data_IF_867699170794
#
_entry.id   IF_867699170794
#
_cell.length_a   1.000
_cell.length_b   1.000
_cell.length_c   1.000
_cell.angle_alpha   90.00
_cell.angle_beta   90.00
_cell.angle_gamma   90.00
#
_symmetry.space_group_name_H-M   'P 1'
#
loop_
_entity.id
_entity.type
_entity.pdbx_description
1 polymer ?
#
# COMPACT_ATOMS: atom_id res chain seq x y z
N UNK A 1 58.27 -31.20 21.23
CA UNK A 1 57.28 -29.93 19.98
C UNK A 1 57.76 -28.84 18.57
N UNK A 2 58.12 -29.23 17.74
CA UNK A 2 58.69 -27.79 17.27
C UNK A 2 57.66 -27.39 16.52
N UNK A 3 56.41 -26.34 16.89
CA UNK A 3 55.68 -25.41 15.78
C UNK A 3 56.48 -25.12 14.68
N UNK A 4 55.61 -25.27 13.49
CA UNK A 4 56.32 -25.52 12.61
C UNK A 4 55.63 -23.78 11.60
N UNK A 5 56.26 -22.43 11.49
CA UNK A 5 55.60 -21.08 11.19
C UNK A 5 54.76 -21.46 10.23
N UNK A 6 53.98 -20.37 10.13
CA UNK A 6 52.95 -20.85 9.50
C UNK A 6 52.96 -19.91 7.70
N UNK A 7 53.17 -20.32 7.25
CA UNK A 7 53.20 -19.48 5.31
C UNK A 7 52.32 -18.27 5.44
N UNK A 8 52.92 -17.50 5.02
CA UNK A 8 52.80 -15.81 5.42
C UNK A 8 51.68 -15.75 4.08
N UNK A 9 52.35 -16.40 2.89
CA UNK A 9 51.02 -16.35 1.76
C UNK A 9 49.36 -17.14 2.57
N UNK A 10 49.75 -18.06 3.44
CA UNK A 10 47.93 -18.26 3.88
C UNK A 10 47.46 -17.38 5.10
N UNK A 11 48.50 -16.40 5.28
CA UNK A 11 48.06 -15.40 6.68
C UNK A 11 47.06 -14.03 5.66
N UNK A 12 47.88 -13.95 4.34
CA UNK A 12 47.04 -12.99 3.05
C UNK A 12 45.74 -13.37 2.82
N UNK A 13 45.91 -15.22 2.70
CA UNK A 13 44.57 -15.37 2.56
C UNK A 13 43.32 -15.94 3.05
N UNK A 14 43.29 -15.59 4.54
CA UNK A 14 42.77 -15.72 5.70
C UNK A 14 42.40 -14.26 6.05
N UNK A 15 42.94 -13.44 5.48
CA UNK A 15 43.17 -11.96 5.84
C UNK A 15 41.74 -11.00 5.32
N UNK A 16 41.79 -12.14 3.77
CA UNK A 16 41.14 -11.70 2.44
C UNK A 16 39.84 -12.09 2.49
N UNK A 17 39.39 -13.67 3.49
CA UNK A 17 38.57 -14.21 3.79
C UNK A 17 37.58 -13.68 4.65
N UNK A 18 38.46 -13.03 5.51
CA UNK A 18 37.60 -12.23 6.63
C UNK A 18 37.06 -10.43 6.70
N UNK A 19 37.56 -10.05 5.19
CA UNK A 19 36.85 -8.98 5.15
C UNK A 19 35.69 -8.99 4.10
N UNK A 20 35.75 -9.89 3.81
CA UNK A 20 33.97 -10.17 2.51
C UNK A 20 32.82 -10.29 3.81
N UNK A 21 33.01 -10.80 4.62
CA UNK A 21 31.90 -11.26 5.92
C UNK A 21 31.24 -9.89 6.84
N UNK A 22 32.02 -8.64 6.34
CA UNK A 22 31.45 -7.49 6.98
C UNK A 22 30.73 -6.31 6.20
N UNK A 23 30.26 -6.54 5.17
CA UNK A 23 29.53 -6.23 4.64
C UNK A 23 27.81 -5.79 5.42
N UNK A 24 27.65 -4.94 6.02
CA UNK A 24 26.03 -4.57 6.44
C UNK A 24 24.88 -4.90 5.53
N UNK A 25 24.37 -5.50 5.82
CA UNK A 25 22.82 -6.33 4.55
C UNK A 25 22.84 -4.64 3.99
N UNK A 26 22.43 -4.60 3.09
CA UNK A 26 21.85 -3.69 1.91
C UNK A 26 20.42 -3.33 2.59
N UNK A 27 20.42 -1.69 3.77
CA UNK A 27 19.22 -1.69 3.27
C UNK A 27 18.17 -1.87 2.51
N UNK A 28 16.92 -2.82 2.64
CA UNK A 28 15.50 -2.58 1.60
C UNK A 28 15.90 -1.20 0.99
N UNK A 29 15.62 -1.10 -0.21
CA UNK A 29 14.83 0.15 -0.94
C UNK A 29 13.39 0.33 -0.46
N UNK A 30 13.33 1.62 -0.48
CA UNK A 30 12.21 2.01 -0.37
C UNK A 30 11.04 2.60 -1.15
N UNK A 31 9.72 2.42 -1.27
CA UNK A 31 8.35 2.68 -2.05
C UNK A 31 7.87 3.26 -1.05
N UNK A 32 6.98 4.12 -2.22
CA UNK A 32 5.62 5.42 -1.12
C UNK A 32 4.73 4.71 -1.63
N UNK A 33 3.19 4.67 -0.73
CA UNK A 33 1.74 4.62 -1.04
C UNK A 33 1.26 5.42 -0.67
N UNK A 34 0.57 6.04 -1.43
CA UNK A 34 -0.28 7.47 -0.88
C UNK A 34 -1.72 6.69 -0.33
N UNK A 35 -2.46 7.30 1.27
CA UNK A 35 -3.51 7.22 1.28
C UNK A 35 -3.81 9.11 1.68
N UNK A 36 -4.78 8.83 0.83
CA UNK A 36 -6.00 9.82 1.13
C UNK A 36 -7.40 9.98 1.55
N UNK A 37 -7.94 10.27 2.40
CA UNK A 37 -9.07 10.23 3.59
C UNK A 37 -9.06 11.16 4.30
N UNK A 38 -10.49 11.41 4.49
CA UNK A 38 -11.23 12.56 5.71
C UNK A 38 -10.22 12.90 6.79
N UNK A 39 -9.62 13.43 7.58
CA UNK A 39 -9.05 12.72 8.85
C UNK A 39 -9.43 14.24 9.62
N UNK A 40 -9.53 15.02 8.99
CA UNK A 40 -10.68 16.00 9.90
C UNK A 40 -12.04 16.37 9.08
N UNK A 41 -12.46 17.10 9.72
CA UNK A 41 -14.92 17.19 9.57
C UNK A 41 -15.34 16.22 9.99
N UNK A 42 -16.20 16.48 9.31
CA UNK A 42 -17.80 15.35 9.84
C UNK A 42 -17.61 13.72 9.65
N UNK A 43 -16.36 13.64 8.53
CA UNK A 43 -16.10 11.83 7.74
C UNK A 43 -15.24 11.69 8.36
N UNK A 44 -14.61 12.47 9.60
CA UNK A 44 -13.13 11.51 10.28
C UNK A 44 -13.42 10.28 10.53
N UNK A 45 -14.16 9.86 11.10
CA UNK A 45 -14.30 8.23 11.32
C UNK A 45 -13.70 7.29 9.76
N UNK A 46 -14.40 8.12 9.19
CA UNK A 46 -13.75 7.11 7.36
C UNK A 46 -12.09 6.80 7.30
N UNK A 47 -11.45 8.39 7.97
CA UNK A 47 -9.76 8.75 8.01
C UNK A 47 -9.77 7.82 8.80
N UNK A 48 -10.12 6.93 10.14
CA UNK A 48 -9.36 7.00 10.84
C UNK A 48 -10.10 5.27 10.61
N UNK A 49 -10.96 4.87 10.36
CA UNK A 49 -10.79 3.12 9.73
C UNK A 49 -9.59 3.25 8.82
N UNK A 50 -9.63 4.10 8.07
CA UNK A 50 -8.66 3.62 6.51
C UNK A 50 -7.16 3.55 7.34
N UNK A 51 -6.60 5.15 8.24
CA UNK A 51 -5.59 4.86 8.44
C UNK A 51 -4.69 3.80 9.28
N UNK A 52 -5.61 3.17 10.21
CA UNK A 52 -5.19 2.12 11.08
C UNK A 52 -5.43 1.32 10.57
N UNK A 53 -6.17 1.03 9.37
CA UNK A 53 -5.85 -0.62 8.40
C UNK A 53 -4.83 -0.74 7.68
N UNK A 54 -4.12 0.56 6.85
CA UNK A 54 -2.96 0.98 6.13
C UNK A 54 -2.01 0.45 7.06
N UNK A 55 -2.34 1.29 7.85
CA UNK A 55 -1.24 0.72 8.69
C UNK A 55 -0.70 -0.82 9.41
N UNK A 56 -1.29 -1.26 9.75
CA UNK A 56 -1.68 -2.97 9.95
C UNK A 56 -0.74 -3.45 8.84
N UNK A 57 -1.85 -2.92 7.67
CA UNK A 57 -1.17 -4.04 6.18
C UNK A 57 0.58 -3.14 5.96
N UNK A 58 0.98 -1.77 6.12
CA UNK A 58 1.67 -1.90 5.82
C UNK A 58 2.79 -2.58 6.71
N UNK A 59 2.46 -2.21 8.47
CA UNK A 59 3.46 -3.11 8.98
C UNK A 59 3.59 -4.93 8.60
N UNK A 60 2.52 -5.45 8.21
CA UNK A 60 2.95 -6.81 8.64
C UNK A 60 3.46 -6.92 6.93
N UNK A 61 3.12 -6.07 5.80
CA UNK A 61 4.20 -6.36 4.59
C UNK A 61 5.54 -6.67 5.27
N UNK A 62 5.68 -5.40 5.49
CA UNK A 62 6.93 -5.30 6.03
C UNK A 62 7.82 -5.99 6.75
N UNK A 63 7.08 -6.60 7.72
CA UNK A 63 7.36 -7.85 8.26
C UNK A 63 7.90 -8.90 7.64
N UNK A 64 7.19 -9.26 6.80
CA UNK A 64 7.51 -10.07 5.76
C UNK A 64 8.74 -10.13 4.31
N UNK A 65 8.92 -9.35 4.67
CA UNK A 65 10.31 -8.85 3.38
C UNK A 65 9.68 -7.47 2.59
N UNK A 66 8.77 -7.38 2.53
CA UNK A 66 8.00 -5.84 1.71
C UNK A 66 7.54 -6.62 0.73
N UNK A 67 6.98 -5.70 0.04
CA UNK A 67 6.28 -5.91 -1.56
C UNK A 67 7.78 -6.42 -2.44
N UNK A 68 8.25 -7.87 -2.60
CA UNK A 68 9.33 -8.00 -3.50
C UNK A 68 10.74 -7.51 -2.78
N UNK A 69 10.81 -7.23 -1.74
CA UNK A 69 11.69 -6.72 -1.19
C UNK A 69 11.82 -5.38 -0.86
N UNK A 70 10.70 -4.85 -1.71
CA UNK A 70 10.83 -3.12 -1.30
C UNK A 70 10.16 -2.89 -0.18
N UNK A 71 10.92 -1.88 0.85
CA UNK A 71 9.76 -1.66 2.29
C UNK A 71 9.22 -0.11 1.93
N UNK A 72 7.78 -0.78 2.51
CA UNK A 72 6.75 -0.02 1.84
C UNK A 72 6.39 1.12 3.06
N UNK A 73 6.54 2.53 2.36
CA UNK A 73 6.02 3.63 3.45
C UNK A 73 5.12 4.28 2.76
N UNK A 74 3.91 4.53 3.87
CA UNK A 74 3.18 5.57 3.58
C UNK A 74 2.89 6.76 4.26
N UNK A 75 2.39 7.24 2.84
CA UNK A 75 2.52 9.00 3.35
C UNK A 75 0.46 9.42 2.61
N UNK A 76 0.17 9.96 4.05
CA UNK A 76 -1.33 10.44 4.26
C UNK A 76 -1.50 11.81 4.28
N UNK A 77 -2.62 12.10 3.26
CA UNK A 77 -3.22 12.95 3.28
C UNK A 77 -4.43 13.58 3.64
N UNK A 78 -4.84 14.27 4.57
CA UNK A 78 -6.57 14.67 4.61
C UNK A 78 -7.06 15.61 3.48
N UNK A 79 -8.44 14.76 2.98
CA UNK A 79 -9.07 16.05 2.15
C UNK A 79 -10.33 16.25 2.66
N UNK A 80 -10.68 16.25 4.08
CA UNK A 80 -11.73 16.46 4.85
C UNK A 80 -13.27 15.88 4.02
N UNK A 81 -13.18 15.49 2.79
CA UNK A 81 -14.29 14.41 2.40
C UNK A 81 -14.68 16.39 1.25
N UNK A 82 -13.65 16.66 0.84
CA UNK A 82 -13.95 18.08 0.51
C UNK A 82 -12.90 18.07 -0.99
N UNK A 83 -13.81 18.61 -2.07
CA UNK A 83 -12.96 18.40 -3.50
C UNK A 83 -11.81 19.51 -3.45
N UNK A 84 -11.56 20.51 -3.46
CA UNK A 84 -10.83 21.58 -3.26
C UNK A 84 -9.37 21.42 -2.25
N UNK A 85 -10.07 20.29 -1.13
CA UNK A 85 -8.48 19.76 -0.49
C UNK A 85 -8.54 18.61 -0.95
N UNK A 86 -9.08 17.61 -1.82
CA UNK A 86 -8.83 16.25 -2.80
C UNK A 86 -7.96 16.92 -3.55
N UNK A 87 -8.27 17.82 -4.26
CA UNK A 87 -7.39 18.23 -5.38
C UNK A 87 -5.81 18.64 -4.90
N UNK A 88 -5.60 19.32 -3.39
CA UNK A 88 -4.10 19.64 -2.75
C UNK A 88 -3.47 18.60 -2.48
N UNK A 89 -4.36 17.30 -1.53
CA UNK A 89 -3.93 16.09 -1.38
C UNK A 89 -3.35 15.61 -2.52
N UNK A 90 -4.26 15.30 -3.84
CA UNK A 90 -3.20 14.69 -4.98
C UNK A 90 -2.05 15.33 -5.52
N UNK A 91 -2.02 17.27 -5.29
CA UNK A 91 -1.16 17.89 -5.86
C UNK A 91 0.08 17.42 -4.89
N UNK A 92 0.04 16.83 -3.58
CA UNK A 92 1.31 16.58 -2.61
C UNK A 92 1.49 14.94 -3.20
N UNK A 93 0.96 14.17 -3.24
CA UNK A 93 1.25 12.90 -3.78
C UNK A 93 2.09 13.07 -4.80
N UNK A 94 1.53 13.94 -5.83
CA UNK A 94 1.77 13.66 -7.36
C UNK A 94 3.31 14.29 -7.26
N UNK A 95 3.38 15.63 -6.22
CA UNK A 95 4.57 15.82 -6.27
C UNK A 95 6.03 15.25 -5.61
N UNK A 96 5.46 14.12 -5.14
CA UNK A 96 6.63 13.10 -4.32
C UNK A 96 6.69 12.27 -5.34
N UNK A 97 8.10 11.50 -6.10
CA UNK A 97 8.58 11.03 -6.79
C UNK A 97 8.46 9.54 -6.68
N UNK A 98 8.15 9.33 -5.40
CA UNK A 98 8.49 7.99 -4.92
C UNK A 98 7.04 7.47 -4.43
N UNK A 99 6.08 7.97 -4.37
CA UNK A 99 4.87 7.73 -4.24
C UNK A 99 4.21 6.97 -6.05
N UNK A 100 3.87 5.61 -5.83
CA UNK A 100 3.94 4.78 -7.33
C UNK A 100 2.83 4.84 -7.12
N UNK A 101 1.99 4.61 -6.11
CA UNK A 101 0.77 4.31 -6.09
C UNK A 101 -0.01 5.27 -5.09
N UNK A 102 -2.19 5.30 -4.80
CA UNK A 102 -2.44 5.89 -4.04
C UNK A 102 -4.35 4.94 -3.67
N UNK A 103 -4.11 5.11 -2.55
CA UNK A 103 -5.48 4.48 -2.18
C UNK A 103 -6.61 5.92 -1.86
N UNK A 104 -8.01 5.94 -1.66
CA UNK A 104 -8.83 6.96 -1.69
C UNK A 104 -9.36 7.43 -3.02
N UNK A 105 -9.84 8.24 -3.46
CA UNK A 105 -10.89 8.71 -1.79
C UNK A 105 -12.03 8.16 -1.68
N UNK A 106 -12.73 8.84 -0.47
CA UNK A 106 -13.57 7.74 -0.10
C UNK A 106 -14.94 8.70 -0.20
N UNK A 107 -14.90 9.83 -0.98
CA UNK A 107 -16.61 10.41 -1.31
C UNK A 107 -16.15 10.63 -3.43
N UNK A 108 -17.17 9.74 -3.90
CA UNK A 108 -17.23 10.14 -5.17
C UNK A 108 -16.64 11.63 -5.85
N UNK A 109 -16.95 12.94 -5.71
CA UNK A 109 -16.49 13.98 -5.32
C UNK A 109 -15.58 14.93 -5.65
N UNK A 110 -14.90 13.84 -4.55
CA UNK A 110 -13.34 14.10 -4.35
C UNK A 110 -12.55 13.61 -5.05
N UNK A 111 -13.07 12.18 -5.83
CA UNK A 111 -12.83 11.74 -6.57
C UNK A 111 -12.13 12.42 -7.69
N UNK A 112 -13.52 12.81 -8.68
CA UNK A 112 -14.03 13.36 -9.71
C UNK A 112 -12.77 14.81 -9.77
N UNK A 113 -12.78 15.05 -8.77
CA UNK A 113 -12.01 16.58 -8.42
C UNK A 113 -10.42 16.19 -8.75
N UNK A 114 -10.22 15.33 -8.07
CA UNK A 114 -8.27 14.68 -7.84
C UNK A 114 -8.24 14.09 -9.34
N UNK A 115 -8.79 13.71 -9.86
CA UNK A 115 -8.40 11.93 -11.27
C UNK A 115 -7.76 12.92 -11.96
N UNK A 116 -7.91 14.14 -12.57
CA UNK A 116 -6.73 14.89 -13.70
C UNK A 116 -5.98 14.90 -13.47
N UNK A 117 -5.05 15.08 -12.22
CA UNK A 117 -3.58 15.16 -11.58
C UNK A 117 -3.04 13.77 -11.97
N UNK A 118 -4.10 12.71 -11.21
CA UNK A 118 -3.53 11.15 -10.94
C UNK A 118 -3.37 10.75 -12.23
N UNK A 119 -4.17 11.24 -13.39
CA UNK A 119 -4.30 11.20 -14.88
C UNK A 119 -2.98 11.38 -15.42
N UNK A 120 -2.77 12.52 -15.56
CA UNK A 120 -1.69 13.75 -15.85
C UNK A 120 -0.32 13.23 -15.17
N UNK A 121 -0.08 12.73 -14.07
CA UNK A 121 1.04 12.51 -13.24
C UNK A 121 1.69 10.65 -13.22
N UNK A 122 0.65 9.88 -14.31
CA UNK A 122 0.60 8.51 -14.43
C UNK A 122 0.19 7.65 -12.93
N UNK A 123 -0.36 8.48 -12.40
CA UNK A 123 -0.43 7.91 -10.20
C UNK A 123 -1.66 6.92 -10.54
N UNK A 124 -1.36 5.93 -10.51
CA UNK A 124 -2.90 4.99 -9.95
C UNK A 124 -3.20 5.11 -8.79
N UNK A 125 -4.71 5.28 -8.82
CA UNK A 125 -5.54 5.41 -7.63
C UNK A 125 -5.88 4.14 -7.52
N UNK A 126 -6.28 3.48 -6.45
CA UNK A 126 -7.35 2.37 -5.79
C UNK A 126 -8.46 3.17 -4.83
N UNK A 127 -9.76 3.59 -5.59
CA UNK A 127 -10.29 5.02 -5.54
C UNK A 127 -11.55 3.58 -4.11
N UNK A 128 -11.98 4.04 -3.52
CA UNK A 128 -13.27 3.51 -2.71
C UNK A 128 -14.53 3.85 -2.22
N UNK A 129 -14.13 5.07 -2.88
CA UNK A 129 -15.57 5.76 -2.78
C UNK A 129 -16.70 5.83 -3.89
N UNK A 130 -17.30 4.61 -3.94
CA UNK A 130 -17.72 4.66 -5.41
C UNK A 130 -19.66 4.54 -4.65
N UNK A 131 -20.30 5.12 -5.66
CA UNK A 131 -21.45 5.45 -5.35
C UNK A 131 -22.81 3.96 -5.07
N UNK A 132 -22.16 2.93 -5.12
CA UNK A 132 -22.90 1.80 -4.87
C UNK A 132 -21.94 0.84 -3.69
N UNK A 133 -21.09 1.28 -3.07
CA UNK A 133 -19.89 0.14 -2.62
C UNK A 133 -20.73 0.02 -0.90
N UNK A 134 -21.23 -0.85 -0.96
CA UNK A 134 -21.67 -1.27 0.54
C UNK A 134 -20.75 -2.30 1.34
N UNK A 135 -19.80 -1.81 1.62
CA UNK A 135 -18.94 -2.76 2.53
C UNK A 135 -18.70 -3.27 3.69
N UNK A 136 -19.03 -4.54 3.79
CA UNK A 136 -19.80 -5.07 5.25
C UNK A 136 -18.58 -5.05 6.62
N UNK A 137 -19.52 -4.89 7.35
CA UNK A 137 -18.90 -4.53 8.98
C UNK A 137 -17.71 -5.87 8.85
N UNK A 138 -16.42 -5.34 9.75
CA UNK A 138 -15.30 -6.57 9.70
C UNK A 138 -16.10 -7.59 10.66
N UNK A 139 -16.70 -7.21 11.58
CA UNK A 139 -17.11 -7.95 13.03
C UNK A 139 -18.31 -8.75 12.25
N UNK A 140 -19.05 -8.71 11.58
CA UNK A 140 -20.46 -9.85 10.59
C UNK A 140 -19.33 -10.94 9.69
N UNK A 141 -17.86 -10.51 9.09
CA UNK A 141 -17.21 -11.49 8.15
C UNK A 141 -16.82 -12.95 9.01
N UNK A 142 -16.85 -14.06 9.15
CA UNK A 142 -16.22 -15.03 9.10
C UNK A 142 -14.76 -15.02 9.15
N UNK A 143 -13.93 -15.38 10.26
CA UNK A 143 -12.18 -15.42 10.58
C UNK A 143 -11.66 -13.79 10.37
N UNK A 144 -12.62 -12.73 10.79
CA UNK A 144 -12.30 -12.01 11.36
C UNK A 144 -11.57 -11.16 12.71
N UNK A 145 -11.74 -11.98 13.70
CA UNK A 145 -11.69 -11.86 14.78
C UNK A 145 -10.10 -11.04 15.23
N UNK A 146 -8.73 -12.29 14.99
CA UNK A 146 -8.03 -11.59 14.58
C UNK A 146 -7.60 -10.56 14.08
N UNK A 147 -8.08 -10.38 12.96
CA UNK A 147 -7.42 -9.29 12.50
C UNK A 147 -8.03 -7.68 13.10
N UNK A 148 -9.20 -8.15 13.69
CA UNK A 148 -9.99 -7.02 14.26
C UNK A 148 -8.82 -7.09 15.94
N UNK A 149 -8.44 -7.85 16.60
CA UNK A 149 -7.61 -7.79 17.52
C UNK A 149 -6.09 -6.89 17.13
N UNK A 150 -5.30 -7.39 15.80
CA UNK A 150 -4.39 -6.80 15.20
C UNK A 150 -4.58 -5.50 14.73
N UNK A 151 -5.36 -5.07 14.16
CA UNK A 151 -6.42 -3.27 13.87
C UNK A 151 -6.17 -2.85 15.23
N UNK A 152 -6.86 -3.26 16.31
CA UNK A 152 -6.93 -2.90 17.71
C UNK A 152 -5.72 -2.18 18.21
N UNK A 153 -4.57 -3.06 18.13
CA UNK A 153 -3.20 -3.51 18.52
C UNK A 153 -2.68 -2.50 18.23
N UNK A 154 -2.92 -1.66 16.64
CA UNK A 154 -1.83 -0.75 15.78
C UNK A 154 -1.68 0.30 16.79
N UNK A 155 -2.49 0.87 17.53
CA UNK A 155 -2.33 2.21 18.40
C UNK A 155 -3.19 2.36 19.66
N UNK A 156 -2.91 2.97 20.70
CA UNK A 156 -3.87 3.16 21.66
C UNK A 156 -5.05 3.23 21.67
N UNK A 157 -5.55 3.93 21.00
CA UNK A 157 -6.50 4.66 20.37
C UNK A 157 -7.56 4.10 19.28
N UNK A 158 -7.20 3.51 18.69
CA UNK A 158 -7.73 2.52 17.49
C UNK A 158 -8.94 2.38 18.05
N UNK A 159 -9.87 2.68 17.00
CA UNK A 159 -11.24 2.49 16.99
C UNK A 159 -11.83 1.24 16.42
N UNK A 160 -13.01 0.66 16.74
CA UNK A 160 -13.65 -0.42 16.41
C UNK A 160 -13.49 -0.67 15.16
N UNK A 161 -13.18 -0.59 14.21
CA UNK A 161 -13.04 -1.23 12.75
C UNK A 161 -14.31 -1.05 12.04
N UNK A 162 -14.28 0.07 11.24
CA UNK A 162 -15.80 0.37 10.77
C UNK A 162 -15.65 -0.47 9.54
N UNK A 163 -16.37 0.06 8.19
CA UNK A 163 -16.79 -0.57 6.57
C UNK A 163 -15.37 -0.08 5.73
N UNK A 164 -14.86 0.70 5.94
CA UNK A 164 -13.82 1.18 5.12
C UNK A 164 -12.61 0.43 5.57
N UNK A 165 -12.50 -0.03 6.80
CA UNK A 165 -11.06 -0.71 7.38
C UNK A 165 -10.91 -1.75 6.55
N UNK A 166 -11.55 -2.92 6.26
CA UNK A 166 -10.85 -3.75 5.75
C UNK A 166 -10.87 -3.27 3.65
N UNK A 167 -11.61 -2.72 3.13
CA UNK A 167 -11.52 -2.28 1.74
C UNK A 167 -10.02 -1.76 1.82
N UNK A 168 -9.88 -1.23 2.63
CA UNK A 168 -8.44 -0.14 3.20
C UNK A 168 -7.24 -1.03 2.84
N UNK A 169 -7.35 -1.83 4.15
CA UNK A 169 -6.13 -3.11 4.45
C UNK A 169 -6.01 -4.05 3.14
N UNK A 170 -7.14 -4.45 1.88
CA UNK A 170 -7.09 -5.00 1.29
C UNK A 170 -6.46 -4.57 -0.14
N UNK A 171 -6.90 -2.91 -0.17
CA UNK A 171 -6.20 -1.97 -1.13
C UNK A 171 -4.27 -1.97 -0.60
N UNK A 172 -4.23 -2.01 0.49
CA UNK A 172 -3.07 -2.16 0.55
C UNK A 172 -1.92 -3.15 0.38
N UNK A 173 -2.32 -4.70 0.41
CA UNK A 173 -2.05 -5.84 -0.06
C UNK A 173 -1.99 -5.49 -1.42
N UNK A 174 -3.00 -5.20 -2.46
CA UNK A 174 -3.18 -5.19 -3.85
C UNK A 174 -2.18 -4.19 -4.23
N UNK A 175 -1.72 -3.42 -3.42
CA UNK A 175 -0.69 -2.49 -4.28
C UNK A 175 0.82 -3.40 -3.47
N UNK A 176 0.97 -3.80 -2.90
CA UNK A 176 2.07 -4.47 -2.77
C UNK A 176 2.38 -5.64 -3.16
N UNK A 177 1.59 -6.73 -3.81
CA UNK A 177 0.92 -7.52 -5.15
C UNK A 177 1.67 -6.99 -6.27
N UNK A 178 0.96 -6.00 -6.07
CA UNK A 178 0.94 -4.79 -7.93
C UNK A 178 3.44 -4.32 -7.81
N UNK A 179 3.33 -3.81 -6.79
CA UNK A 179 4.77 -3.43 -6.45
C UNK A 179 5.37 -4.03 -6.66
N UNK A 180 5.30 -5.70 -6.49
CA UNK A 180 5.75 -6.79 -5.84
C UNK A 180 6.41 -7.21 -7.93
N UNK A 181 5.28 -7.17 -8.51
CA UNK A 181 5.55 -7.40 -9.81
C UNK A 181 5.92 -6.83 -11.07
N UNK A 182 5.80 -5.21 -10.65
CA UNK A 182 6.41 -4.30 -10.92
C UNK A 182 8.09 -4.33 -10.79
N UNK A 183 8.47 -4.46 -9.78
CA UNK A 183 9.61 -4.95 -8.90
C UNK A 183 10.73 -5.61 -9.56
N UNK A 184 9.49 -7.04 -10.22
CA UNK A 184 10.42 -8.03 -10.40
C UNK A 184 11.00 -7.50 -12.11
N UNK A 185 10.77 -6.61 -12.72
CA UNK A 185 10.66 -5.90 -14.18
C UNK A 185 12.11 -4.35 -14.03
N UNK A 186 12.45 -4.41 -12.57
CA UNK A 186 13.16 -3.15 -12.84
C UNK A 186 13.00 -2.07 -10.98
N UNK A 187 13.39 -1.05 -11.05
CA UNK A 187 12.60 0.06 -9.70
C UNK A 187 11.03 -0.55 -9.79
N UNK A 188 10.33 -0.85 -9.33
CA UNK A 188 9.08 -0.44 -9.13
C UNK A 188 8.50 1.56 -9.51
N UNK A 189 8.08 1.72 -10.70
CA UNK A 189 7.36 2.93 -10.77
C UNK A 189 6.34 3.37 -11.03
N UNK A 190 5.33 4.29 -11.35
CA UNK A 190 3.91 4.74 -11.14
C UNK A 190 3.21 4.15 -12.61
N UNK A 191 4.10 4.17 -13.63
CA UNK A 191 3.77 3.14 -14.97
C UNK A 191 3.81 1.71 -14.83
N UNK A 192 4.67 1.27 -14.29
CA UNK A 192 4.49 -0.56 -14.00
C UNK A 192 3.64 -1.05 -12.77
N UNK A 193 3.48 -0.31 -12.12
CA UNK A 193 2.46 -0.48 -10.66
C UNK A 193 1.09 -0.13 -11.61
N UNK A 194 0.66 0.73 -12.45
CA UNK A 194 -0.23 0.85 -12.86
C UNK A 194 -0.77 -0.35 -14.40
N UNK A 195 0.37 -0.85 -14.53
CA UNK A 195 -0.40 -1.78 -15.62
C UNK A 195 -0.12 -2.92 -14.44
N UNK A 196 0.40 -3.61 -13.68
CA UNK A 196 0.28 -4.45 -13.55
C UNK A 196 -0.88 -4.64 -11.94
N UNK A 197 -1.72 -3.69 -12.01
CA UNK A 197 -2.67 -3.68 -10.85
C UNK A 197 -3.92 -4.91 -12.05
N UNK A 198 -4.74 -4.39 -13.13
CA UNK A 198 -5.01 -5.14 -13.65
C UNK A 198 -5.25 -6.66 -13.25
N UNK A 199 -3.38 -7.27 -13.40
CA UNK A 199 -3.36 -8.50 -13.23
C UNK A 199 -3.23 -9.25 -11.74
N UNK A 200 -3.83 -8.65 -10.65
CA UNK A 200 -4.19 -8.43 -9.55
C UNK A 200 -5.36 -8.97 -8.82
N UNK A 201 -5.02 -10.46 -8.53
CA UNK A 201 -6.27 -11.17 -8.11
C UNK A 201 -5.54 -11.64 -6.41
N UNK A 202 -6.62 -11.03 -5.97
CA UNK A 202 -5.99 -12.00 -4.31
C UNK A 202 -7.20 -12.81 -3.80
N UNK A 203 -7.02 -13.82 -2.29
CA UNK A 203 -8.08 -13.96 -2.24
C UNK A 203 -7.79 -13.22 -0.73
N UNK A 204 -8.67 -12.51 -0.12
CA UNK A 204 -8.71 -11.64 1.10
C UNK A 204 -10.62 -11.93 1.58
N UNK A 205 -10.61 -11.56 2.87
CA UNK A 205 -11.59 -10.99 3.56
C UNK A 205 -12.70 -10.49 2.77
N UNK A 206 -12.53 -9.51 1.65
CA UNK A 206 -13.62 -9.44 0.86
C UNK A 206 -14.36 -10.38 0.00
N UNK A 207 -13.07 -11.87 0.02
CA UNK A 207 -13.23 -12.76 -0.94
C UNK A 207 -12.08 -12.77 -2.26
N UNK A 208 -13.16 -12.69 -3.18
CA UNK A 208 -11.69 -12.91 -4.20
C UNK A 208 -11.88 -11.00 -4.86
N UNK A 209 -10.61 -10.69 -4.68
CA UNK A 209 -10.58 -9.22 -4.76
C UNK A 209 -10.05 -8.97 -6.36
N UNK A 210 -10.55 -8.44 -7.22
CA UNK A 210 -9.81 -7.67 -8.77
C UNK A 210 -10.03 -6.21 -8.72
N UNK A 211 -9.22 -5.65 -9.40
CA UNK A 211 -9.62 -3.83 -9.51
C UNK A 211 -10.19 -3.91 -10.54
N UNK A 212 -10.72 -3.05 -11.06
CA UNK A 212 -11.00 -2.91 -12.84
C UNK A 212 -10.66 -0.90 -12.75
N UNK A 213 -9.63 -1.05 -14.00
CA UNK A 213 -9.59 0.65 -14.22
C UNK A 213 -10.89 1.04 -15.05
N UNK A 214 -10.87 2.30 -15.03
CA UNK A 214 -12.03 2.84 -15.58
C UNK A 214 -12.12 3.00 -17.22
N UNK A 215 -13.23 3.00 -17.57
CA UNK A 215 -12.98 2.41 -18.99
C UNK A 215 -13.00 3.96 -20.32
N UNK A 216 -12.64 4.95 -19.38
CA UNK A 216 -12.42 5.92 -20.35
C UNK A 216 -11.09 6.89 -20.25
N UNK A 217 -9.96 6.92 -21.08
CA UNK A 217 -8.80 8.23 -20.85
C UNK A 217 -8.60 8.52 -19.87
N UNK A 218 -9.42 9.15 -19.34
CA UNK A 218 -9.70 10.21 -18.03
C UNK A 218 -9.67 9.19 -16.74
N UNK A 219 -10.11 8.08 -16.98
CA UNK A 219 -10.32 7.27 -15.78
C UNK A 219 -9.35 6.10 -15.82
N UNK A 220 -8.40 6.23 -16.36
CA UNK A 220 -7.62 4.70 -16.92
C UNK A 220 -6.78 4.23 -15.71
N UNK A 221 -6.52 5.68 -14.59
CA UNK A 221 -6.01 5.17 -13.62
C UNK A 221 -6.42 5.04 -12.47
N UNK A 222 -7.92 5.32 -12.44
CA UNK A 222 -8.50 5.00 -11.28
C UNK A 222 -8.99 3.88 -11.10
N UNK A 223 -8.53 2.86 -10.53
CA UNK A 223 -9.43 1.51 -9.99
C UNK A 223 -10.10 1.74 -8.69
N UNK A 224 -11.72 0.27 -9.48
CA UNK A 224 -12.61 -0.13 -8.55
C UNK A 224 -12.32 -1.56 -8.16
N UNK A 225 -12.53 -1.44 -7.14
CA UNK A 225 -12.80 -3.00 -6.84
C UNK A 225 -13.89 -3.60 -6.98
N UNK A 226 -13.93 -4.91 -8.19
CA UNK A 226 -14.92 -5.71 -8.77
C UNK A 226 -15.62 -5.80 -7.59
N UNK A 227 -17.14 -6.06 -7.56
CA UNK A 227 -18.06 -5.95 -6.27
C UNK A 227 -18.73 -7.82 -6.34
N UNK A 228 -18.04 -8.53 -6.51
CA UNK A 228 -18.07 -10.39 -7.14
C UNK A 228 -18.14 -10.72 -6.13
N UNK A 229 -17.68 -10.38 -4.48
CA UNK A 229 -17.24 -11.49 -3.44
C UNK A 229 -18.21 -11.47 -1.78
N UNK A 230 -18.43 -10.24 -2.07
CA UNK A 230 -19.85 -9.88 -0.83
C UNK A 230 -21.00 -9.35 -0.46
N UNK A 231 -21.16 -9.17 -1.87
CA UNK A 231 -22.74 -8.90 -2.46
C UNK A 231 -23.61 -9.94 -2.46
N UNK A 232 -23.66 -11.09 -1.64
CA UNK A 232 -24.37 -11.89 -1.77
C UNK A 232 -25.97 -12.05 -1.06
#
# INVERSE_FOLDING_TARGET
MVARPIPTKALWLLLLVTLTACLPPALPPVVKIGLVAPFEGADRDVGYDAIYAARLAVREINATGGAGGWRLELVAYDDRADPDFAVTAARNLVTDGDVVAAIGHFQPESTAAARPLYAEAGLPLLALGAEDESYPLPKTLDGTADWIAAYRAVGPHTPVPGVWALPTYEAVYTLAEAIAAAGAAGEPDRAAVAAALPGVERQGFLGTLRWRAGATPETALIFRMEESAWKK
#
